data_IF_840471895253
#
_entry.id   IF_840471895253
#
_cell.length_a   1.000
_cell.length_b   1.000
_cell.length_c   1.000
_cell.angle_alpha   90.00
_cell.angle_beta   90.00
_cell.angle_gamma   90.00
#
_symmetry.space_group_name_H-M   'P 1'
#
loop_
_entity.id
_entity.type
_entity.pdbx_description
1 polymer ?
#
# COMPACT_ATOMS: atom_id res chain seq x y z
N UNK A 1 12.63 11.79 2.03
CA UNK A 1 12.65 10.29 1.27
C UNK A 1 11.71 9.73 1.16
N UNK A 2 11.58 8.78 0.01
CA UNK A 2 10.21 8.25 -0.25
C UNK A 2 10.62 6.54 0.01
N UNK A 3 9.35 6.26 0.36
CA UNK A 3 9.42 4.15 0.74
C UNK A 3 7.91 3.95 0.14
N UNK A 4 8.05 3.40 -1.26
CA UNK A 4 7.11 2.60 -1.62
C UNK A 4 6.78 1.26 -1.50
N UNK A 5 6.12 0.90 -0.94
CA UNK A 5 5.26 -0.53 -0.84
C UNK A 5 4.56 -0.36 -2.09
N UNK A 6 4.38 -2.20 -2.74
CA UNK A 6 3.96 -2.94 -3.79
C UNK A 6 3.48 -3.88 -3.14
N UNK A 7 2.10 -4.16 -2.72
CA UNK A 7 0.98 -4.65 -1.84
C UNK A 7 -0.14 -5.12 -1.84
N UNK A 8 -0.46 -6.63 -1.40
CA UNK A 8 -1.69 -7.34 -1.52
C UNK A 8 -2.36 -7.19 -0.34
N UNK A 9 -3.90 -6.92 -0.66
CA UNK A 9 -4.89 -7.29 0.39
C UNK A 9 -5.35 -8.72 1.13
N UNK A 10 -4.95 -9.34 -0.32
CA UNK A 10 -5.22 -10.94 0.83
C UNK A 10 -4.17 -11.30 1.05
N UNK A 11 -2.66 -10.95 0.79
CA UNK A 11 -1.33 -11.97 1.08
C UNK A 11 -1.18 -11.43 2.66
N UNK A 12 -0.77 -12.59 3.31
CA UNK A 12 -0.72 -12.65 4.19
C UNK A 12 0.65 -11.89 5.56
N UNK A 13 1.67 -12.24 4.51
CA UNK A 13 2.83 -11.33 4.86
C UNK A 13 2.85 -9.86 4.94
N UNK A 14 1.59 -9.06 3.56
CA UNK A 14 1.60 -7.93 3.42
C UNK A 14 0.75 -7.47 5.36
N UNK A 15 -0.44 -8.07 5.57
CA UNK A 15 -0.90 -8.01 7.04
C UNK A 15 0.03 -8.01 8.19
N UNK A 16 0.93 -8.67 8.00
CA UNK A 16 1.75 -8.72 9.08
C UNK A 16 2.59 -7.62 9.16
N UNK A 17 3.04 -6.75 7.55
CA UNK A 17 3.86 -5.74 7.63
C UNK A 17 2.86 -4.60 8.49
N UNK A 18 1.94 -4.82 7.86
CA UNK A 18 1.12 -3.83 8.05
C UNK A 18 0.59 -3.82 9.57
N UNK A 19 0.84 -4.50 10.13
CA UNK A 19 0.61 -5.14 11.40
C UNK A 19 1.54 -4.72 12.58
N UNK A 20 2.54 -5.15 12.20
CA UNK A 20 4.46 -5.08 12.93
C UNK A 20 4.64 -4.40 12.59
N UNK A 21 5.36 -3.78 11.54
CA UNK A 21 6.05 -2.64 11.22
C UNK A 21 5.68 -1.42 10.51
N UNK A 22 4.45 -1.14 10.09
CA UNK A 22 4.22 0.19 9.39
C UNK A 22 4.21 1.14 10.96
N UNK A 23 3.48 0.98 11.81
CA UNK A 23 3.41 1.40 12.87
C UNK A 23 4.38 2.09 13.63
N UNK A 24 5.40 1.66 13.17
CA UNK A 24 6.99 2.35 14.03
C UNK A 24 7.35 3.30 12.68
N UNK A 25 7.39 2.70 11.42
CA UNK A 25 7.60 3.67 10.08
C UNK A 25 7.03 5.31 10.38
N UNK A 26 5.68 5.02 10.88
CA UNK A 26 4.98 6.01 10.91
C UNK A 26 5.09 6.90 12.15
N UNK A 27 5.16 6.22 12.80
CA UNK A 27 5.59 7.43 14.14
C UNK A 27 7.02 7.74 14.16
N UNK A 28 7.91 7.27 13.76
CA UNK A 28 9.23 7.49 13.65
C UNK A 28 9.49 8.51 12.61
N UNK A 29 9.31 8.06 11.59
CA UNK A 29 9.39 8.85 10.39
C UNK A 29 8.47 9.73 9.05
N UNK A 30 7.16 9.07 9.45
CA UNK A 30 6.43 9.42 8.15
C UNK A 30 5.42 10.95 8.92
N UNK A 31 5.23 10.52 10.36
CA UNK A 31 4.32 12.12 11.25
C UNK A 31 6.23 12.82 11.56
N UNK A 32 6.33 12.44 11.36
CA UNK A 32 8.12 13.51 11.16
C UNK A 32 8.36 14.34 10.01
N UNK A 33 8.07 13.59 8.89
CA UNK A 33 7.99 14.52 7.68
C UNK A 33 9.30 13.71 7.00
N UNK A 34 10.55 12.97 7.32
CA UNK A 34 11.41 11.95 7.06
C UNK A 34 11.09 11.32 5.65
N UNK A 35 10.26 10.87 5.98
CA UNK A 35 9.85 9.73 5.03
C UNK A 35 7.74 9.65 4.15
N UNK A 36 8.05 9.77 3.08
CA UNK A 36 6.88 9.74 2.45
C UNK A 36 6.55 8.52 1.95
N UNK A 37 5.57 8.18 2.73
CA UNK A 37 4.65 6.53 2.35
C UNK A 37 3.92 6.71 1.65
N UNK A 38 4.28 5.32 0.19
CA UNK A 38 3.59 5.25 -1.01
C UNK A 38 3.17 4.06 -0.63
N UNK A 39 1.84 3.94 -0.75
CA UNK A 39 1.09 2.44 -0.85
C UNK A 39 0.66 2.21 -2.39
N UNK A 40 1.41 1.18 -3.19
CA UNK A 40 0.96 0.83 -4.31
C UNK A 40 0.28 -0.68 -4.88
N UNK A 41 -0.54 -0.47 -5.49
CA UNK A 41 -1.55 -2.02 -5.44
C UNK A 41 -1.17 -2.73 -6.72
N UNK A 42 -0.46 -4.22 -5.77
CA UNK A 42 -0.59 -5.35 -6.53
C UNK A 42 -1.14 -6.90 -6.12
N UNK A 43 -2.65 -6.74 -6.36
CA UNK A 43 -3.05 -7.84 -6.22
C UNK A 43 -2.37 -9.14 -7.45
N UNK A 44 -1.95 -10.45 -6.57
CA UNK A 44 -1.41 -11.89 -7.30
C UNK A 44 -2.90 -12.40 -7.48
N UNK A 45 -3.72 -12.09 -8.46
CA UNK A 45 -5.24 -12.63 -8.66
C UNK A 45 -4.86 -14.22 -8.89
N UNK A 46 -4.11 -14.44 -9.45
CA UNK A 46 -4.01 -16.35 -9.69
C UNK A 46 -3.91 -17.00 -8.40
N UNK A 47 -3.56 -16.21 -7.18
CA UNK A 47 -3.51 -17.35 -5.89
C UNK A 47 -4.27 -16.20 -4.98
N UNK A 48 -4.67 -14.69 -5.03
CA UNK A 48 -5.75 -14.55 -3.96
C UNK A 48 -6.95 -13.17 -5.11
N UNK A 49 -7.47 -14.05 -5.45
CA UNK A 49 -8.84 -13.78 -6.22
C UNK A 49 -9.66 -12.72 -5.69
N UNK A 50 -9.30 -12.34 -4.49
CA UNK A 50 -10.53 -10.85 -4.13
C UNK A 50 -9.42 -9.84 -4.17
N UNK A 51 -8.30 -9.98 -4.26
CA UNK A 51 -6.89 -8.78 -3.76
C UNK A 51 -7.53 -7.98 -4.79
N UNK A 52 -7.65 -7.76 -6.13
CA UNK A 52 -8.02 -6.50 -6.72
C UNK A 52 -9.12 -6.08 -6.41
N UNK A 53 -10.46 -7.13 -5.97
CA UNK A 53 -11.39 -6.06 -5.61
C UNK A 53 -11.40 -5.06 -3.86
N UNK A 54 -10.74 -5.97 -3.39
CA UNK A 54 -9.95 -5.00 -2.29
C UNK A 54 -9.32 -3.92 -2.52
N UNK A 55 -8.32 -4.01 -3.26
CA UNK A 55 -7.78 -2.63 -3.94
C UNK A 55 -8.51 -1.54 -4.45
N UNK A 56 -9.77 -1.90 -5.19
CA UNK A 56 -10.77 -0.86 -5.48
C UNK A 56 -11.92 -0.57 -4.91
N UNK A 57 -11.90 -1.13 -3.35
CA UNK A 57 -12.45 -0.60 -2.66
C UNK A 57 -11.56 0.49 -1.79
N UNK A 58 -10.30 0.23 -0.99
CA UNK A 58 -9.85 1.20 -0.82
C UNK A 58 -9.40 2.33 -1.43
N UNK A 59 -9.55 2.31 -3.06
CA UNK A 59 -9.27 3.73 -3.86
C UNK A 59 -10.87 3.97 -3.73
N UNK A 60 -11.70 3.43 -3.58
CA UNK A 60 -13.03 4.09 -3.44
C UNK A 60 -13.43 4.91 -2.29
N UNK A 61 -13.35 3.99 -1.10
CA UNK A 61 -12.58 4.60 0.34
C UNK A 61 -11.56 5.84 -0.10
N UNK A 62 -10.63 5.97 -0.72
CA UNK A 62 -9.94 7.26 -0.95
C UNK A 62 -10.55 8.49 -1.51
N UNK A 63 -11.78 8.35 -2.39
CA UNK A 63 -12.31 9.18 -2.84
C UNK A 63 -13.19 9.83 -1.76
N UNK A 64 -13.81 9.31 -0.76
CA UNK A 64 -14.44 10.29 0.18
C UNK A 64 -13.33 10.26 1.66
N UNK A 65 -12.05 10.47 0.98
CA UNK A 65 -10.69 10.85 2.10
C UNK A 65 -11.07 9.75 3.59
N UNK A 66 -11.00 8.00 3.29
CA UNK A 66 -11.07 7.54 3.74
C UNK A 66 -9.92 5.99 3.76
N UNK A 67 -9.22 6.42 2.71
CA UNK A 67 -8.12 5.43 1.71
C UNK A 67 -7.31 4.65 3.42
N UNK A 68 -6.37 5.47 3.92
CA UNK A 68 -6.19 4.41 5.37
C UNK A 68 -6.67 3.79 5.79
N UNK A 69 -7.79 4.26 6.40
CA UNK A 69 -8.59 3.15 7.39
C UNK A 69 -9.38 2.71 6.65
N UNK A 70 -9.73 2.54 5.56
CA UNK A 70 -10.26 1.03 4.41
C UNK A 70 -8.93 -0.13 4.58
N UNK A 71 -7.76 0.81 4.12
CA UNK A 71 -6.07 -0.14 3.76
C UNK A 71 -6.31 -0.93 4.86
N UNK A 72 -6.26 -0.49 6.20
CA UNK A 72 -6.15 -0.72 8.22
C UNK A 72 -6.74 -1.97 8.09
N UNK A 73 -8.08 -2.04 7.65
CA UNK A 73 -9.44 -2.80 7.83
C UNK A 73 -9.50 -3.79 7.09
N UNK A 74 -9.19 -3.41 5.79
CA UNK A 74 -8.97 -4.68 4.93
C UNK A 74 -7.75 -5.74 5.26
N UNK A 75 -6.49 -5.22 5.63
CA UNK A 75 -5.57 -5.83 6.04
C UNK A 75 -5.97 -6.72 7.42
N UNK A 76 -6.74 -5.96 8.74
CA UNK A 76 -6.97 -6.95 9.73
C UNK A 76 -8.57 -7.91 9.51
N UNK A 77 -8.80 -7.61 7.90
CA UNK A 77 -9.94 -8.58 7.80
C UNK A 77 -9.86 -9.46 6.38
N UNK A 78 -8.71 -9.83 6.62
CA UNK A 78 -8.27 -10.44 4.67
C UNK A 78 -9.24 -11.92 4.78
N UNK A 79 -9.74 -12.39 5.12
CA UNK A 79 -10.83 -13.63 5.05
C UNK A 79 -11.68 -13.07 4.86
N UNK A 80 -12.56 -12.06 4.91
CA UNK A 80 -13.57 -11.24 4.50
C UNK A 80 -13.18 -9.89 3.37
N UNK A 81 -12.85 -10.60 2.35
CA UNK A 81 -12.82 -9.62 1.10
C UNK A 81 -13.67 -9.78 0.41
N UNK A 82 -14.89 -9.92 0.32
CA UNK A 82 -15.98 -10.45 -0.91
C UNK A 82 -17.21 -9.64 -0.64
N UNK A 83 -17.70 -9.29 -2.33
CA UNK A 83 -18.18 -8.08 -2.79
C UNK A 83 -19.30 -7.68 -1.12
N UNK A 84 -20.43 -8.20 -0.50
CA UNK A 84 -20.14 -7.81 0.84
C UNK A 84 -20.03 -7.51 1.39
N UNK A 85 -18.93 -8.27 2.06
CA UNK A 85 -17.87 -7.82 3.19
C UNK A 85 -16.91 -6.29 2.94
N UNK A 86 -16.51 -6.00 1.81
CA UNK A 86 -16.44 -4.66 1.19
C UNK A 86 -17.08 -3.66 1.39
N UNK A 87 -18.83 -3.89 1.42
CA UNK A 87 -19.33 -3.19 1.92
C UNK A 87 -19.37 -2.65 3.35
N UNK A 88 -19.78 -3.65 3.66
CA UNK A 88 -19.90 -3.69 5.25
C UNK A 88 -18.44 -2.88 5.92
N UNK A 89 -17.64 -3.06 5.77
CA UNK A 89 -16.24 -2.97 6.03
C UNK A 89 -16.33 -1.08 5.36
N UNK A 90 -17.18 -0.77 4.50
CA UNK A 90 -17.08 0.99 4.01
C UNK A 90 -17.40 1.78 5.13
N UNK A 91 -18.92 1.01 5.46
CA UNK A 91 -19.97 1.17 6.13
C UNK A 91 -19.07 1.42 7.87
N UNK A 92 -18.51 0.48 7.96
CA UNK A 92 -18.06 0.37 9.32
C UNK A 92 -16.50 1.40 9.67
N UNK A 93 -16.66 1.72 8.54
CA UNK A 93 -14.91 3.24 8.47
C UNK A 93 -16.04 4.87 8.19
N UNK A 94 -17.18 4.49 7.95
CA UNK A 94 -17.82 5.58 8.62
C UNK A 94 -17.86 6.05 6.41
N UNK A 95 -18.14 5.43 5.74
CA UNK A 95 -18.09 6.02 4.69
C UNK A 95 -19.41 5.97 4.19
N UNK A 96 -20.15 6.66 3.34
CA UNK A 96 -21.20 6.60 2.08
C UNK A 96 -21.25 5.53 1.42
N UNK A 97 -22.03 4.62 1.89
CA UNK A 97 -21.93 2.91 0.64
C UNK A 97 -22.52 3.03 -0.31
N UNK A 98 -23.87 4.10 -0.23
CA UNK A 98 -24.44 4.31 -1.46
C UNK A 98 -23.33 4.66 -2.70
N UNK A 99 -22.49 5.96 -1.94
CA UNK A 99 -21.44 6.30 -3.05
C UNK A 99 -20.14 5.46 -3.12
N UNK A 100 -20.03 4.95 -2.32
CA UNK A 100 -19.14 3.89 -2.24
C UNK A 100 -19.31 2.50 -3.26
N UNK A 101 -20.35 1.91 -3.06
CA UNK A 101 -20.91 0.97 -4.34
C UNK A 101 -21.20 1.19 -6.05
N UNK A 102 -21.40 2.46 -5.54
CA UNK A 102 -21.44 3.35 -7.03
C UNK A 102 -20.04 2.91 -7.59
N UNK A 103 -19.01 3.40 -6.96
CA UNK A 103 -17.51 3.51 -7.37
C UNK A 103 -16.80 2.15 -7.57
N UNK A 104 -17.29 1.09 -6.77
CA UNK A 104 -16.65 -0.21 -6.72
C UNK A 104 -17.23 -1.13 -7.86
N UNK A 105 -18.61 -0.98 -8.29
CA UNK A 105 -19.55 -1.27 -9.43
C UNK A 105 -18.70 -0.57 -10.79
N UNK A 106 -18.58 0.67 -10.79
CA UNK A 106 -18.12 1.28 -12.17
C UNK A 106 -16.38 0.60 -12.53
N UNK A 107 -15.59 -0.09 -11.48
CA UNK A 107 -14.95 -0.32 -11.77
C UNK A 107 -13.30 0.72 -12.29
N UNK A 108 -13.99 2.02 -11.81
CA UNK A 108 -12.86 2.80 -12.30
C UNK A 108 -11.56 3.14 -12.11
N UNK A 109 -11.29 2.38 -10.65
CA UNK A 109 -10.11 2.30 -10.56
C UNK A 109 -8.73 1.06 -11.36
N UNK A 110 -9.86 0.72 -11.74
CA UNK A 110 -9.01 -1.24 -12.32
C UNK A 110 -8.05 -0.50 -13.19
N UNK A 111 -8.09 0.61 -14.07
CA UNK A 111 -7.28 1.16 -14.91
C UNK A 111 -5.96 1.63 -14.01
N UNK A 112 -6.20 1.80 -13.32
CA UNK A 112 -5.08 2.64 -12.13
C UNK A 112 -3.98 1.37 -11.45
N UNK A 113 -5.10 0.34 -10.84
CA UNK A 113 -4.65 -0.74 -10.30
C UNK A 113 -3.58 -1.56 -11.10
N UNK A 114 -4.57 -1.78 -12.54
CA UNK A 114 -3.29 -2.21 -13.33
C UNK A 114 -1.97 -1.61 -13.79
N UNK A 115 -2.41 -0.22 -13.92
CA UNK A 115 -0.79 0.62 -13.99
C UNK A 115 0.36 0.12 -13.16
N UNK A 116 -0.31 0.37 -11.42
CA UNK A 116 0.84 -0.19 -10.68
C UNK A 116 1.04 -1.27 -10.65
N UNK A 117 0.22 -2.29 -10.76
CA UNK A 117 0.79 -3.85 -11.00
C UNK A 117 2.06 -3.79 -12.46
N UNK A 118 1.84 -3.34 -13.26
CA UNK A 118 2.37 -3.13 -14.65
C UNK A 118 3.56 -2.42 -14.27
N UNK A 119 4.06 -1.13 -13.51
CA UNK A 119 5.31 -0.60 -13.16
C UNK A 119 5.97 -1.25 -11.83
N UNK A 120 4.98 -2.63 -10.91
CA UNK A 120 5.43 -2.84 -10.56
C UNK A 120 6.63 -4.01 -10.63
N UNK A 121 6.00 -4.68 -12.11
CA UNK A 121 6.48 -5.66 -12.34
C UNK A 121 7.64 -5.18 -13.42
N UNK A 122 7.46 -4.10 -14.27
CA UNK A 122 8.51 -3.49 -14.74
C UNK A 122 10.03 -2.97 -13.72
N UNK A 123 9.63 -2.42 -12.26
CA UNK A 123 10.71 -2.10 -11.46
C UNK A 123 10.94 -3.71 -10.80
N UNK A 124 10.87 -4.83 -11.03
CA UNK A 124 11.42 -6.37 -10.99
C UNK A 124 10.71 -6.74 -9.68
N UNK A 125 9.24 -6.64 -9.02
CA UNK A 125 8.40 -7.04 -8.15
C UNK A 125 8.39 -8.22 -8.19
N UNK A 126 8.24 -9.22 -7.73
CA UNK A 126 8.18 -10.90 -7.84
C UNK A 126 7.25 -11.40 -6.84
N UNK A 127 6.80 -10.64 -5.94
CA UNK A 127 6.25 -10.97 -4.76
C UNK A 127 6.04 -9.87 -4.17
N UNK A 128 4.83 -10.19 -3.34
CA UNK A 128 4.19 -8.63 -1.96
C UNK A 128 4.77 -9.21 -0.33
N UNK A 129 4.74 -8.39 -0.01
CA UNK A 129 5.65 -6.91 -0.22
C UNK A 129 6.61 -7.13 -0.28
N UNK A 130 6.75 -5.66 -1.31
CA UNK A 130 7.99 -5.23 -1.84
C UNK A 130 7.90 -3.78 -1.79
N UNK A 131 8.93 -3.22 -1.19
CA UNK A 131 9.46 -2.15 -0.66
C UNK A 131 10.99 -1.51 -1.75
N UNK A 132 10.79 -0.23 -1.79
CA UNK A 132 11.60 0.58 -2.59
C UNK A 132 11.94 1.96 -2.01
N UNK A 133 13.00 1.80 -1.16
CA UNK A 133 13.51 3.25 -0.68
C UNK A 133 14.78 4.36 -1.60
N UNK A 134 14.58 5.01 -1.49
CA UNK A 134 14.79 6.18 -2.36
C UNK A 134 14.25 7.81 -2.26
N UNK A 135 14.29 8.83 -3.58
CA UNK A 135 14.44 10.01 -3.37
C UNK A 135 13.54 10.43 -4.49
N UNK A 136 12.27 11.60 -4.39
CA UNK A 136 11.49 11.71 -5.42
C UNK A 136 12.49 12.48 -6.84
N UNK A 137 12.30 12.33 -7.36
CA UNK A 137 12.25 13.12 -8.77
C UNK A 137 11.71 14.41 -9.57
N UNK A 138 11.89 14.65 -10.18
CA UNK A 138 11.17 15.62 -11.29
C UNK A 138 10.41 14.42 -11.57
N UNK A 139 9.02 15.21 -12.22
CA UNK A 139 7.77 14.19 -12.84
C UNK A 139 7.31 12.83 -12.24
N UNK A 140 7.27 12.73 -10.51
CA UNK A 140 6.99 11.94 -10.12
C UNK A 140 7.70 10.56 -9.92
N UNK A 141 9.25 10.63 -10.39
CA UNK A 141 9.85 9.63 -10.34
C UNK A 141 10.51 9.12 -9.01
N UNK A 142 11.00 8.07 -8.60
CA UNK A 142 11.65 7.82 -7.79
C UNK A 142 12.74 7.00 -7.92
N UNK A 143 14.06 7.92 -7.27
CA UNK A 143 15.54 7.26 -7.76
C UNK A 143 15.34 5.98 -6.61
N UNK A 144 15.61 5.39 -6.87
CA UNK A 144 15.56 3.82 -6.29
C UNK A 144 17.13 3.70 -5.75
N UNK A 145 17.25 3.18 -4.49
CA UNK A 145 18.91 3.69 -3.87
C UNK A 145 18.66 2.15 -3.02
N UNK A 146 17.53 1.50 -2.39
CA UNK A 146 17.46 0.29 -1.86
C UNK A 146 16.41 -0.61 -2.11
N UNK A 147 16.33 -2.15 -2.22
CA UNK A 147 14.94 -2.72 -2.50
C UNK A 147 14.91 -3.64 -1.21
N UNK A 148 13.79 -4.07 -0.67
CA UNK A 148 13.83 -4.63 0.45
C UNK A 148 12.38 -5.70 -0.34
N UNK A 149 12.16 -7.04 0.02
CA UNK A 149 11.51 -8.39 -0.11
C UNK A 149 11.21 -8.59 0.70
N UNK A 150 9.81 -8.82 0.92
CA UNK A 150 9.11 -9.59 1.98
C UNK A 150 8.96 -8.77 3.39
N UNK A 151 8.17 -9.54 4.35
CA UNK A 151 8.02 -8.83 5.41
C UNK A 151 9.04 -9.15 6.72
N UNK A 152 9.89 -7.69 6.50
CA UNK A 152 10.98 -8.08 7.35
C UNK A 152 10.52 -7.18 9.34
N UNK A 153 11.04 -7.43 9.96
CA UNK A 153 11.37 -6.87 11.05
C UNK A 153 11.73 -5.17 10.84
N UNK A 154 11.03 -4.22 11.90
CA UNK A 154 10.99 -3.06 11.72
C UNK A 154 12.43 -3.01 11.62
N UNK A 155 13.10 -3.58 12.64
CA UNK A 155 14.96 -3.05 12.45
C UNK A 155 15.37 -2.99 11.67
N UNK A 156 15.14 -4.29 10.52
CA UNK A 156 15.65 -3.90 9.02
C UNK A 156 15.24 -2.89 7.93
N UNK A 157 14.03 -2.28 8.45
CA UNK A 157 13.64 -1.03 7.61
C UNK A 157 14.42 0.39 7.81
N UNK A 158 14.48 0.46 9.70
CA UNK A 158 15.04 1.22 10.53
C UNK A 158 16.34 1.30 9.72
N UNK A 159 17.33 0.63 9.39
CA UNK A 159 18.69 0.55 9.09
C UNK A 159 18.58 0.62 7.65
N UNK A 160 18.00 0.52 7.01
CA UNK A 160 18.42 1.02 5.40
C UNK A 160 17.13 2.77 5.49
N UNK A 161 16.64 3.03 5.94
CA UNK A 161 15.96 4.62 6.32
C UNK A 161 17.30 5.10 6.47
N UNK A 162 17.64 4.86 7.86
CA UNK A 162 18.73 5.93 8.56
C UNK A 162 20.00 5.73 7.46
N UNK A 163 20.23 5.22 7.28
CA UNK A 163 21.42 5.09 5.81
C UNK A 163 21.16 6.13 5.01
N UNK A 164 20.20 6.18 4.84
CA UNK A 164 19.57 6.81 3.36
C UNK A 164 19.40 8.11 3.91
N UNK A 165 18.60 8.42 4.98
CA UNK A 165 18.71 9.82 5.77
C UNK A 165 20.11 10.64 5.89
N UNK A 166 20.86 9.74 5.97
CA UNK A 166 22.43 10.35 6.88
C UNK A 166 22.97 10.72 5.23
N UNK A 167 23.06 9.65 3.89
CA UNK A 167 23.73 9.66 2.91
C UNK A 167 23.29 10.80 1.36
N UNK A 168 21.80 10.87 1.78
CA UNK A 168 21.05 11.94 1.36
C UNK A 168 20.89 13.96 1.92
N UNK A 169 21.48 13.67 3.38
CA UNK A 169 21.38 15.21 3.50
C UNK A 169 22.81 15.60 3.41
N UNK A 170 23.51 15.46 2.50
CA UNK A 170 25.10 16.38 2.25
C UNK A 170 24.55 17.01 1.32
N UNK A 171 24.72 18.88 1.56
CA UNK A 171 24.46 19.67 0.65
C UNK A 171 25.12 19.52 -0.72
#
# INVERSE_FOLDING_TARGET
MVLVEFSDYQCPFCARHVRQTVPEIEREYVRTGKVRYVFRDFPLEAIHPQAFRAAEAARCAGEQGKFWEMHDRLFAHQTALGPEDLIAHAEAVGLNTVRFRRCLESGRFAERIRRDLSEGRRAGVRGTPSFFFGFAEPGGKVRVMRILRGAHPYGAFRQVIEELLHTGGSP
#
